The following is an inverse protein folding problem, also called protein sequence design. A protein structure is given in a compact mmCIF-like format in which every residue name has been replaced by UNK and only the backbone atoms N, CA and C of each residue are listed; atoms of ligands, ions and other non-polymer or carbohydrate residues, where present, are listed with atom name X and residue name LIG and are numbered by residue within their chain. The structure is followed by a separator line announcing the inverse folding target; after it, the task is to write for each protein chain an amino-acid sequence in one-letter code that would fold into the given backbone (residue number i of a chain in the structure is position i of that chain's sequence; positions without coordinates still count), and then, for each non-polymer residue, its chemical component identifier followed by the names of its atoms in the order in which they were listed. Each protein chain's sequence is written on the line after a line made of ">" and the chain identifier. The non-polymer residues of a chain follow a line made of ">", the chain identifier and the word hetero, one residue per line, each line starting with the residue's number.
data_IF_537068024091
#
_entry.id   IF_537068024091
#
_cell.length_a   1.000
_cell.length_b   1.000
_cell.length_c   1.000
_cell.angle_alpha   90.00
_cell.angle_beta   90.00
_cell.angle_gamma   90.00
#
_symmetry.space_group_name_H-M   'P 1'
#
loop_
_entity.id
_entity.type
_entity.pdbx_description
1 polymer ?
#
# COMPACT_ATOMS: atom_id res chain seq x y z
N UNK A 1 9.08 -70.78 -47.74
CA UNK A 1 9.76 -69.61 -46.83
C UNK A 1 9.98 -68.39 -47.50
N UNK A 2 8.89 -67.13 -46.72
CA UNK A 2 8.57 -65.97 -47.42
C UNK A 2 7.70 -65.06 -46.66
N UNK A 3 8.47 -64.03 -46.06
CA UNK A 3 7.95 -63.26 -44.45
C UNK A 3 6.37 -62.63 -45.35
N UNK A 4 5.06 -62.03 -44.31
CA UNK A 4 4.91 -61.25 -44.22
C UNK A 4 5.37 -60.31 -44.67
N UNK A 5 4.18 -59.46 -44.73
CA UNK A 5 3.73 -57.48 -44.85
C UNK A 5 2.28 -57.39 -44.02
N UNK A 6 2.80 -57.18 -43.31
CA UNK A 6 1.70 -56.49 -42.16
C UNK A 6 2.04 -54.72 -42.45
N UNK A 7 0.74 -54.45 -42.52
CA UNK A 7 0.51 -52.67 -42.19
C UNK A 7 0.67 -52.40 -41.27
N UNK A 8 1.69 -51.29 -40.55
CA UNK A 8 1.70 -50.61 -39.57
C UNK A 8 0.85 -49.64 -39.31
N UNK A 9 -0.48 -49.86 -39.16
CA UNK A 9 -0.92 -48.07 -38.81
C UNK A 9 -0.49 -47.26 -37.74
N UNK A 10 0.24 -46.24 -38.28
CA UNK A 10 1.27 -45.11 -37.66
C UNK A 10 0.23 -44.57 -36.94
N UNK A 11 0.44 -44.53 -35.61
CA UNK A 11 -0.08 -44.23 -34.86
C UNK A 11 -0.24 -42.42 -34.85
N UNK A 12 -1.49 -42.00 -34.42
CA UNK A 12 -1.55 -40.01 -34.20
C UNK A 12 -2.16 -40.18 -32.86
N UNK A 13 -1.71 -40.80 -31.94
CA UNK A 13 -1.72 -40.31 -30.64
C UNK A 13 -1.86 -38.73 -30.40
N UNK A 14 -2.98 -38.32 -30.63
CA UNK A 14 -3.08 -36.96 -30.55
C UNK A 14 -3.35 -36.67 -28.64
N UNK A 15 -1.86 -36.28 -28.25
CA UNK A 15 -1.35 -35.97 -27.38
C UNK A 15 -2.24 -34.68 -26.91
N UNK A 16 -3.65 -34.33 -26.68
CA UNK A 16 -4.34 -33.92 -25.87
C UNK A 16 -2.91 -33.90 -24.47
N UNK A 17 -2.16 -32.85 -24.50
CA UNK A 17 -1.85 -32.63 -23.69
C UNK A 17 -2.84 -31.90 -22.36
N UNK A 18 -3.27 -32.27 -21.27
CA UNK A 18 -3.90 -31.77 -20.57
C UNK A 18 -2.99 -31.05 -19.82
N UNK A 19 -2.80 -29.57 -19.87
CA UNK A 19 -2.42 -29.09 -18.88
C UNK A 19 -3.30 -29.26 -17.69
N UNK A 20 -2.07 -29.88 -16.76
CA UNK A 20 -2.68 -30.06 -15.21
C UNK A 20 -2.33 -28.53 -14.93
N UNK A 21 -3.46 -27.80 -14.65
CA UNK A 21 -3.36 -26.56 -14.15
C UNK A 21 -2.41 -26.65 -13.05
N UNK A 22 -1.21 -25.99 -12.83
CA UNK A 22 -0.38 -25.80 -11.41
C UNK A 22 -1.20 -25.61 -10.06
N UNK A 23 -1.28 -26.65 -9.27
CA UNK A 23 -2.18 -26.94 -8.20
C UNK A 23 -1.65 -25.38 -7.51
N UNK A 24 -2.39 -24.61 -7.01
CA UNK A 24 -2.20 -23.62 -6.43
C UNK A 24 -2.14 -24.04 -5.33
N UNK A 25 -0.85 -23.59 -4.15
CA UNK A 25 -0.56 -24.12 -2.57
C UNK A 25 -0.43 -23.23 -1.97
N UNK A 26 -1.21 -22.86 -0.89
CA UNK A 26 -1.19 -22.02 0.28
C UNK A 26 -1.26 -22.42 1.10
N UNK A 27 0.33 -23.06 1.81
CA UNK A 27 0.63 -23.57 2.75
C UNK A 27 0.99 -22.79 3.92
N UNK A 28 0.88 -21.70 3.89
CA UNK A 28 1.41 -20.66 4.53
C UNK A 28 -0.29 -19.68 5.30
N UNK A 29 0.03 -19.74 6.46
CA UNK A 29 -1.03 -19.04 7.20
C UNK A 29 -0.80 -17.56 7.79
N UNK A 30 -1.48 -16.59 7.48
CA UNK A 30 -1.45 -15.38 8.13
C UNK A 30 -2.55 -15.02 9.20
N UNK A 31 -2.35 -15.27 10.71
CA UNK A 31 -3.40 -14.84 11.31
C UNK A 31 -2.88 -13.20 11.71
N UNK A 32 -4.18 -11.96 11.89
CA UNK A 32 -3.86 -11.08 12.30
C UNK A 32 -4.75 -10.53 13.50
N UNK A 33 -4.55 -11.38 14.29
CA UNK A 33 -5.84 -11.02 15.81
C UNK A 33 -6.47 -9.62 15.94
N UNK A 34 -5.49 -9.23 16.42
CA UNK A 34 -5.96 -7.44 16.22
C UNK A 34 -6.90 -6.39 15.52
N UNK A 35 -6.66 -7.13 14.23
CA UNK A 35 -7.29 -6.70 12.65
C UNK A 35 -8.76 -7.64 12.55
N UNK A 36 -8.93 -9.12 13.80
CA UNK A 36 -9.52 -10.37 13.49
C UNK A 36 -9.73 -11.18 12.05
N UNK A 37 -8.88 -11.18 11.19
CA UNK A 37 -8.51 -11.60 10.06
C UNK A 37 -7.39 -12.55 9.78
N UNK A 38 -7.95 -13.73 9.02
CA UNK A 38 -6.84 -14.59 8.86
C UNK A 38 -6.54 -14.93 7.28
N UNK A 39 -5.21 -14.92 6.78
CA UNK A 39 -5.05 -15.36 5.24
C UNK A 39 -4.57 -16.35 4.70
N UNK A 40 -4.83 -17.30 3.75
CA UNK A 40 -3.69 -18.56 3.20
C UNK A 40 -2.88 -17.63 2.09
N UNK A 41 -1.39 -17.75 2.11
CA UNK A 41 -0.65 -17.60 1.03
C UNK A 41 0.59 -18.54 0.53
N UNK A 42 1.29 -18.91 -0.61
CA UNK A 42 2.22 -19.60 -0.89
C UNK A 42 3.19 -19.53 0.17
N UNK A 43 4.39 -20.63 -0.25
CA UNK A 43 5.80 -21.00 0.96
C UNK A 43 6.37 -20.10 0.27
N UNK A 44 6.23 -19.19 -1.13
CA UNK A 44 7.45 -19.03 -1.78
C UNK A 44 7.46 -17.88 -1.49
N UNK A 45 6.20 -17.29 -1.33
CA UNK A 45 5.75 -15.60 -0.87
C UNK A 45 6.55 -15.18 0.83
N UNK A 46 6.37 -13.76 0.53
CA UNK A 46 6.56 -13.46 2.05
C UNK A 46 5.70 -12.40 2.82
N UNK A 47 5.37 -12.58 4.21
CA UNK A 47 4.29 -11.69 4.64
C UNK A 47 4.75 -10.35 5.67
N UNK A 48 4.61 -9.29 4.85
CA UNK A 48 5.09 -7.99 5.95
C UNK A 48 4.10 -7.55 6.46
N UNK A 49 4.21 -6.62 7.80
CA UNK A 49 3.39 -5.73 8.27
C UNK A 49 4.29 -4.71 7.89
N UNK A 50 3.14 -3.57 7.26
CA UNK A 50 3.77 -2.60 7.08
C UNK A 50 3.31 -1.14 7.71
N UNK A 51 2.24 -1.89 8.49
CA UNK A 51 1.45 -1.13 9.86
C UNK A 51 1.20 -1.68 10.61
N UNK A 52 0.26 -1.53 11.58
CA UNK A 52 -0.66 -1.59 12.58
C UNK A 52 -1.49 -2.49 12.03
N UNK A 53 -1.97 -1.97 10.77
CA UNK A 53 -3.58 -1.91 10.21
C UNK A 53 -3.45 -2.66 8.47
N UNK A 54 -1.94 -2.55 8.21
CA UNK A 54 -1.48 -3.25 6.56
C UNK A 54 -0.61 -4.53 6.67
N UNK A 55 -1.40 -5.46 6.09
CA UNK A 55 -0.55 -6.04 5.46
C UNK A 55 0.25 -6.82 4.28
N UNK A 56 1.53 -6.28 3.78
CA UNK A 56 1.60 -7.07 2.38
C UNK A 56 2.15 -8.24 2.17
N UNK A 57 1.87 -9.24 1.05
CA UNK A 57 2.14 -10.28 0.73
C UNK A 57 2.73 -10.11 -0.72
N UNK A 58 3.53 -10.69 -0.84
CA UNK A 58 4.98 -10.59 -2.16
C UNK A 58 6.00 -11.71 -2.47
N UNK A 59 5.90 -11.91 -3.26
CA UNK A 59 7.17 -12.99 -4.24
C UNK A 59 8.40 -12.60 -3.24
N UNK A 60 9.97 -13.14 -3.29
CA UNK A 60 10.41 -12.92 -3.13
C UNK A 60 11.66 -12.00 -4.64
N UNK A 61 12.33 -11.09 -3.63
CA UNK A 61 12.98 -9.97 -4.67
C UNK A 61 13.83 -10.98 -5.86
N UNK A 62 13.95 -10.55 -7.09
CA UNK A 62 14.40 -11.25 -7.51
C UNK A 62 13.64 -11.74 -8.93
N UNK A 63 12.26 -11.84 -8.31
CA UNK A 63 11.09 -13.19 -8.72
C UNK A 63 9.89 -12.10 -9.93
N UNK A 64 9.42 -12.51 -10.81
CA UNK A 64 8.20 -11.70 -11.71
C UNK A 64 7.29 -12.01 -10.44
N UNK A 65 7.33 -12.85 -9.16
CA UNK A 65 5.91 -12.16 -8.31
C UNK A 65 6.58 -11.65 -7.56
N UNK A 66 7.59 -10.77 -7.50
CA UNK A 66 7.94 -9.90 -6.46
C UNK A 66 6.82 -8.74 -6.88
N UNK A 67 7.08 -8.52 -7.69
CA UNK A 67 6.18 -6.97 -8.20
C UNK A 67 4.59 -7.43 -8.68
N UNK A 68 4.23 -8.64 -7.89
CA UNK A 68 2.68 -8.98 -7.59
C UNK A 68 2.93 -9.30 -6.13
N UNK A 69 1.48 -8.44 -5.88
CA UNK A 69 1.14 -7.80 -4.29
C UNK A 69 -0.18 -8.17 -4.11
N UNK A 70 -0.61 -8.95 -2.59
CA UNK A 70 -1.65 -8.87 -2.49
C UNK A 70 -1.30 -7.99 -0.80
N UNK A 71 -2.49 -6.70 -0.36
CA UNK A 71 -2.66 -6.13 0.70
C UNK A 71 -3.85 -6.45 0.92
N UNK A 72 -3.50 -6.04 2.53
CA UNK A 72 -4.72 -5.97 3.31
C UNK A 72 -4.57 -4.97 4.24
N UNK A 73 -5.36 -4.21 4.11
CA UNK A 73 -5.84 -2.91 5.17
C UNK A 73 -7.29 -2.96 5.32
N UNK A 74 -6.79 -2.82 7.17
CA UNK A 74 -7.76 -2.79 8.15
C UNK A 74 -8.42 -1.21 8.05
N UNK A 75 -9.53 -0.40 8.34
CA UNK A 75 -9.83 0.94 8.68
C UNK A 75 -11.12 1.01 9.91
N UNK A 76 -10.78 1.69 10.72
CA UNK A 76 -11.85 2.20 11.82
C UNK A 76 -13.17 2.41 10.75
N UNK A 77 -14.56 1.89 10.90
CA UNK A 77 -15.53 2.67 10.93
C UNK A 77 -15.96 3.84 11.57
N UNK A 78 -17.02 4.50 11.46
CA UNK A 78 -17.44 5.49 11.83
C UNK A 78 -17.86 5.50 12.94
N UNK A 79 -18.28 4.30 13.68
CA UNK A 79 -19.23 3.59 15.12
C UNK A 79 -17.56 3.28 15.63
N UNK A 80 -16.12 3.42 15.26
CA UNK A 80 -14.96 3.39 16.12
C UNK A 80 -14.45 5.11 16.05
N UNK A 81 -15.17 6.13 15.11
CA UNK A 81 -14.91 7.28 15.37
C UNK A 81 -13.73 7.13 14.01
N UNK A 82 -14.03 6.31 13.66
CA UNK A 82 -13.35 6.41 11.70
C UNK A 82 -14.24 7.07 10.93
N UNK A 83 -13.29 7.16 9.62
CA UNK A 83 -14.28 8.13 8.41
C UNK A 83 -15.04 7.47 7.81
N UNK A 84 -15.27 5.86 7.44
CA UNK A 84 -16.25 5.95 6.80
C UNK A 84 -17.83 5.27 7.10
N UNK A 85 -18.74 5.19 6.65
CA UNK A 85 -20.14 4.90 7.62
C UNK A 85 -19.81 3.71 6.76
N UNK A 86 -19.81 2.92 5.38
CA UNK A 86 -19.88 1.92 4.64
C UNK A 86 -18.51 1.62 3.68
N UNK A 87 -18.76 0.31 3.88
CA UNK A 87 -17.64 -0.48 2.72
C UNK A 87 -17.24 0.52 1.19
N UNK A 88 -18.55 0.84 0.96
CA UNK A 88 -18.65 1.95 -0.11
C UNK A 88 -18.48 3.15 -0.23
N UNK A 89 -17.52 3.88 0.79
CA UNK A 89 -17.15 5.14 0.71
C UNK A 89 -15.85 4.87 0.73
N UNK A 90 -15.68 3.65 1.77
CA UNK A 90 -13.86 3.33 1.60
C UNK A 90 -13.47 3.09 -0.29
N UNK A 91 -14.68 2.15 -0.53
CA UNK A 91 -14.21 2.38 -2.14
C UNK A 91 -14.08 3.45 -3.22
N UNK A 92 -14.82 4.20 -2.83
CA UNK A 92 -15.02 5.17 -3.91
C UNK A 92 -13.86 6.15 -3.17
N UNK A 93 -13.43 6.41 -1.99
CA UNK A 93 -12.14 6.64 -1.94
C UNK A 93 -11.00 6.44 -2.64
N UNK A 94 -10.99 5.36 -2.24
CA UNK A 94 -10.12 4.46 -3.64
C UNK A 94 -9.98 4.92 -4.67
N UNK A 95 -10.96 4.79 -5.12
CA UNK A 95 -11.24 5.50 -6.70
C UNK A 95 -10.66 6.71 -6.87
N UNK A 96 -10.33 7.34 -5.84
CA UNK A 96 -10.54 9.14 -5.74
C UNK A 96 -9.08 9.16 -6.18
N UNK A 97 -8.58 8.27 -5.01
CA UNK A 97 -7.03 8.62 -5.34
C UNK A 97 -6.07 8.04 -6.62
N UNK A 98 -6.85 6.92 -7.21
CA UNK A 98 -6.30 6.05 -8.70
C UNK A 98 -6.48 7.48 -9.40
N UNK A 99 -7.39 8.07 -9.40
CA UNK A 99 -7.52 9.25 -10.65
C UNK A 99 -7.13 10.43 -10.44
N UNK A 100 -6.54 10.97 -9.41
CA UNK A 100 -5.49 11.56 -8.47
C UNK A 100 -4.21 11.68 -8.97
N UNK A 101 -3.99 9.85 -8.89
CA UNK A 101 -2.23 9.31 -8.35
C UNK A 101 -1.93 9.21 -10.04
N UNK A 102 -2.62 9.06 -10.91
CA UNK A 102 -2.24 8.01 -12.40
C UNK A 102 -3.17 9.11 -13.77
N UNK A 103 -1.87 9.54 -14.47
CA UNK A 103 -2.53 10.23 -15.58
C UNK A 103 -3.29 9.09 -16.35
N UNK A 104 -3.17 8.23 -16.28
CA UNK A 104 -4.31 6.85 -17.10
C UNK A 104 -4.80 6.11 -16.06
N UNK A 105 -5.61 6.15 -16.46
CA UNK A 105 -7.28 4.85 -15.40
C UNK A 105 -8.06 4.64 -15.83
N UNK A 106 -8.25 3.20 -16.62
CA UNK A 106 -9.47 2.48 -16.75
C UNK A 106 -10.03 1.69 -15.50
N UNK A 107 -10.97 1.96 -15.40
CA UNK A 107 -11.84 1.32 -14.31
C UNK A 107 -12.37 0.27 -14.52
N UNK A 108 -12.49 -1.52 -14.53
CA UNK A 108 -13.45 -2.56 -15.40
C UNK A 108 -14.17 -2.79 -14.13
N UNK A 109 -15.65 -2.42 -14.47
CA UNK A 109 -16.44 -3.47 -13.55
C UNK A 109 -17.34 -4.31 -14.29
N UNK A 110 -16.62 -5.07 -14.82
CA UNK A 110 -17.14 -6.18 -15.63
C UNK A 110 -15.77 -7.70 -15.03
N UNK A 111 -15.97 -8.01 -14.02
CA UNK A 111 -15.40 -8.80 -13.46
C UNK A 111 -14.11 -8.63 -12.57
N UNK A 112 -13.33 -8.93 -11.56
CA UNK A 112 -14.10 -9.49 -10.99
C UNK A 112 -14.25 -9.05 -9.29
N UNK A 113 -15.25 -8.75 -8.72
CA UNK A 113 -15.37 -8.57 -7.28
C UNK A 113 -15.91 -9.51 -6.75
N UNK A 114 -15.68 -10.36 -5.10
CA UNK A 114 -17.04 -11.12 -4.58
C UNK A 114 -17.68 -9.98 -3.19
N UNK A 115 -17.68 -8.56 -3.67
CA UNK A 115 -18.21 -7.77 -2.80
C UNK A 115 -18.47 -6.50 -3.09
N UNK A 116 -18.02 -5.45 -2.14
CA UNK A 116 -18.35 -3.95 -3.14
C UNK A 116 -16.19 -4.14 -3.52
N UNK A 117 -16.69 -3.78 -4.92
CA UNK A 117 -15.23 -4.09 -5.02
C UNK A 117 -14.83 -3.52 -6.67
N UNK A 118 -13.67 -2.78 -7.91
CA UNK A 118 -13.63 -2.48 -8.33
C UNK A 118 -12.15 -3.28 -9.44
N UNK A 119 -11.85 -3.62 -10.73
CA UNK A 119 -11.07 -4.28 -11.24
C UNK A 119 -10.55 -2.82 -12.06
N UNK A 120 -9.42 -2.40 -11.69
CA UNK A 120 -8.57 -1.07 -12.25
C UNK A 120 -7.43 -1.51 -12.99
N UNK A 121 -7.32 -0.82 -14.38
CA UNK A 121 -5.50 -0.57 -14.69
C UNK A 121 -5.64 0.86 -14.57
N UNK A 122 -3.89 0.61 -14.54
CA UNK A 122 -3.42 2.28 -14.18
C UNK A 122 -1.65 2.43 -14.14
N UNK A 123 -1.80 3.55 -14.59
CA UNK A 123 -0.07 4.22 -14.71
C UNK A 123 0.43 4.37 -13.38
N UNK A 124 1.65 3.71 -13.27
CA UNK A 124 2.44 4.51 -12.05
C UNK A 124 3.87 4.43 -12.45
N UNK A 125 4.73 5.64 -12.20
CA UNK A 125 6.25 5.84 -12.77
C UNK A 125 6.67 5.38 -14.05
N UNK A 126 5.15 5.29 -14.98
CA UNK A 126 5.80 4.41 -16.17
C UNK A 126 5.41 3.76 -16.88
N UNK A 127 5.25 2.80 -15.74
CA UNK A 127 3.98 1.46 -15.92
C UNK A 127 3.26 1.18 -15.47
N UNK A 128 2.72 0.23 -16.23
CA UNK A 128 0.69 -0.06 -16.38
C UNK A 128 0.67 -1.19 -15.44
N UNK A 129 -0.21 -0.87 -14.30
CA UNK A 129 -0.07 -2.16 -13.41
C UNK A 129 -1.79 -2.22 -13.31
N UNK A 130 -2.72 -3.51 -12.91
CA UNK A 130 -3.48 -4.09 -13.01
C UNK A 130 -4.09 -4.39 -11.74
N UNK A 131 -4.98 -3.63 -10.89
CA UNK A 131 -5.33 -4.02 -9.58
C UNK A 131 -6.62 -4.77 -9.52
N UNK A 132 -6.88 -5.48 -8.82
CA UNK A 132 -8.40 -5.73 -8.06
C UNK A 132 -8.37 -5.34 -6.72
N UNK A 133 -9.46 -4.60 -6.13
CA UNK A 133 -9.74 -4.35 -5.07
C UNK A 133 -11.38 -4.73 -4.92
N UNK A 134 -11.28 -5.03 -3.40
CA UNK A 134 -12.50 -5.45 -2.57
C UNK A 134 -11.94 -5.01 -1.13
N UNK A 135 -13.61 -4.57 -0.79
CA UNK A 135 -13.90 -3.91 0.93
C UNK A 135 -14.74 -5.05 1.35
N UNK A 136 -14.48 -5.10 3.01
CA UNK A 136 -15.22 -6.34 3.32
C UNK A 136 -15.95 -5.34 4.75
N UNK A 137 -17.14 -6.01 5.14
CA UNK A 137 -17.14 -5.30 6.83
C UNK A 137 -16.44 -6.35 7.54
N UNK A 138 -15.84 -6.44 8.60
CA UNK A 138 -15.98 -6.93 9.97
C UNK A 138 -17.41 -7.16 10.42
N UNK A 139 -17.64 -8.83 11.15
CA UNK A 139 -18.76 -8.89 11.26
C UNK A 139 -19.90 -8.12 12.59
N UNK A 140 -18.72 -7.14 13.10
CA UNK A 140 -19.67 -5.96 13.53
C UNK A 140 -19.81 -4.75 13.03
N UNK A 141 -19.12 -4.42 11.78
CA UNK A 141 -19.79 -3.54 10.91
C UNK A 141 -18.44 -2.54 11.62
N UNK A 142 -17.34 -3.05 12.80
CA UNK A 142 -16.81 -1.41 13.30
C UNK A 142 -15.43 -1.33 12.49
N UNK A 143 -14.98 -2.60 11.82
CA UNK A 143 -13.94 -2.44 10.85
C UNK A 143 -14.25 -2.99 9.67
N UNK A 144 -14.03 -2.28 8.78
CA UNK A 144 -13.70 -2.88 6.53
C UNK A 144 -12.44 -2.95 6.66
N UNK A 145 -12.03 -4.03 5.88
CA UNK A 145 -11.05 -4.30 5.48
C UNK A 145 -11.29 -4.75 4.04
N UNK A 146 -10.19 -3.58 3.16
CA UNK A 146 -9.71 -3.56 1.88
C UNK A 146 -8.23 -4.85 1.83
N UNK A 147 -8.98 -5.52 0.86
CA UNK A 147 -8.32 -6.60 0.25
C UNK A 147 -8.01 -6.27 -1.27
N UNK A 148 -6.38 -5.99 -1.85
CA UNK A 148 -6.09 -5.85 -3.12
C UNK A 148 -4.91 -6.29 -3.72
N UNK A 149 -5.33 -6.92 -5.10
CA UNK A 149 -4.46 -7.68 -5.96
C UNK A 149 -3.93 -6.74 -6.71
N UNK A 150 -2.25 -6.70 -6.89
CA UNK A 150 -1.72 -5.36 -8.10
C UNK A 150 -0.71 -5.96 -8.58
N UNK A 151 -0.55 -6.41 -9.78
CA UNK A 151 0.48 -6.30 -10.54
C UNK A 151 0.79 -5.73 -12.05
N UNK A 152 1.72 -5.50 -12.26
CA UNK A 152 2.23 -5.62 -13.79
C UNK A 152 1.06 -5.97 -14.67
N UNK A 153 0.41 -4.90 -15.84
CA UNK A 153 -0.36 -5.70 -16.32
C UNK A 153 0.11 -6.72 -17.57
N UNK A 154 0.95 -7.56 -17.63
CA UNK A 154 1.49 -8.49 -18.24
C UNK A 154 1.75 -9.39 -17.66
N UNK A 155 1.74 -9.67 -16.01
CA UNK A 155 2.01 -10.28 -14.99
C UNK A 155 0.37 -10.91 -14.23
N UNK A 156 0.24 -9.91 -14.57
CA UNK A 156 -1.67 -9.81 -14.18
C UNK A 156 -2.27 -11.08 -13.92
N UNK A 157 -2.57 -11.32 -15.52
CA UNK A 157 -3.51 -13.38 -15.90
C UNK A 157 -2.56 -13.97 -15.38
N UNK A 158 -1.08 -14.38 -15.21
CA UNK A 158 0.09 -15.09 -14.90
C UNK A 158 -0.67 -15.64 -12.69
N UNK A 159 -0.52 -14.70 -12.53
CA UNK A 159 -0.63 -14.39 -11.47
C UNK A 159 -2.35 -15.08 -10.71
N UNK A 160 -3.04 -14.26 -11.53
CA UNK A 160 -4.37 -14.47 -10.95
C UNK A 160 -5.10 -15.58 -10.44
N UNK A 161 -4.93 -16.51 -10.93
CA UNK A 161 -5.49 -17.84 -9.72
C UNK A 161 -4.90 -17.93 -8.72
N UNK A 162 -3.62 -17.61 -8.66
CA UNK A 162 -3.18 -17.70 -7.06
C UNK A 162 -3.53 -16.89 -6.34
N UNK A 163 -4.08 -15.24 -7.15
CA UNK A 163 -4.85 -14.54 -6.05
C UNK A 163 -5.72 -14.85 -5.87
N UNK A 164 -7.29 -15.68 -6.69
CA UNK A 164 -8.31 -15.93 -6.44
C UNK A 164 -8.27 -17.25 -5.50
N UNK A 165 -7.32 -17.92 -5.18
CA UNK A 165 -7.27 -18.42 -4.10
C UNK A 165 -7.02 -18.17 -2.95
N UNK A 166 -5.92 -17.20 -2.96
CA UNK A 166 -5.60 -16.25 -1.67
C UNK A 166 -6.87 -15.51 -0.97
N UNK A 167 -7.52 -14.71 -1.86
CA UNK A 167 -8.64 -14.37 -1.77
C UNK A 167 -9.78 -14.97 -1.03
N UNK A 168 -10.07 -16.27 -1.87
CA UNK A 168 -11.28 -17.22 -1.17
C UNK A 168 -10.72 -17.76 0.26
N UNK A 169 -9.31 -17.38 0.67
CA UNK A 169 -8.92 -17.90 1.70
C UNK A 169 -9.10 -17.46 3.16
N UNK A 170 -9.22 -15.99 2.43
CA UNK A 170 -9.42 -14.77 3.50
C UNK A 170 -10.72 -14.83 4.29
N UNK A 171 -10.56 -14.96 5.93
CA UNK A 171 -11.74 -14.98 6.86
C UNK A 171 -10.86 -13.67 7.63
N UNK A 172 -12.38 -13.38 8.52
CA UNK A 172 -12.82 -12.13 9.25
C UNK A 172 -13.65 -12.55 10.52
N UNK A 173 -13.00 -13.14 10.85
CA UNK A 173 -14.01 -14.33 12.30
C UNK A 173 -12.74 -14.45 13.30
N UNK A 174 -11.67 -13.76 13.11
CA UNK A 174 -10.61 -13.83 14.59
C UNK A 174 -10.37 -12.74 15.72
N UNK A 175 -10.90 -14.03 17.16
CA UNK A 175 -10.87 -13.60 18.48
C UNK A 175 -9.65 -13.21 18.90
N UNK A 176 -10.12 -11.98 19.55
CA UNK A 176 -8.31 -10.82 19.73
C UNK A 176 -7.43 -11.68 20.96
N UNK A 177 -6.17 -11.28 21.01
CA UNK A 177 -5.64 -11.31 21.98
C UNK A 177 -4.55 -10.38 21.71
N UNK A 178 -3.76 -9.66 23.21
CA UNK A 178 -3.35 -8.52 23.19
C UNK A 178 -1.67 -8.54 22.76
N UNK A 179 -0.85 -7.88 22.70
CA UNK A 179 0.45 -7.43 22.56
C UNK A 179 1.28 -6.59 23.61
N UNK A 180 2.00 -7.15 24.07
CA UNK A 180 2.80 -6.10 25.26
C UNK A 180 4.32 -5.17 24.48
N UNK A 181 4.53 -4.57 25.14
CA UNK A 181 5.86 -3.30 24.92
C UNK A 181 7.45 -4.18 24.46
N UNK A 182 7.52 -3.80 24.08
CA UNK A 182 9.45 -3.92 23.50
C UNK A 182 10.04 -2.56 23.42
N UNK A 183 11.24 -3.02 24.28
CA UNK A 183 12.34 -1.87 25.05
C UNK A 183 13.29 -1.33 24.37
N UNK A 184 13.76 0.28 24.69
CA UNK A 184 14.30 0.99 23.91
C UNK A 184 16.04 1.00 24.68
N UNK A 185 16.80 1.72 23.36
CA UNK A 185 18.43 2.04 23.69
C UNK A 185 18.33 3.33 22.65
N UNK A 186 19.83 3.85 23.43
CA UNK A 186 20.00 5.37 23.37
C UNK A 186 21.09 4.93 22.09
N UNK A 187 21.09 6.64 21.47
CA UNK A 187 22.18 7.61 21.43
C UNK A 187 22.32 8.39 19.68
N UNK A 188 21.79 8.87 19.15
CA UNK A 188 21.96 9.37 18.21
C UNK A 188 21.88 11.19 18.21
N UNK A 189 22.57 12.07 17.87
CA UNK A 189 22.23 13.87 18.23
C UNK A 189 21.64 14.09 16.90
N UNK A 190 20.26 13.51 16.75
CA UNK A 190 19.38 13.90 15.89
C UNK A 190 19.32 15.52 16.18
N UNK A 191 18.94 16.49 15.39
CA UNK A 191 18.74 18.02 14.32
C UNK A 191 17.77 18.04 13.77
N UNK A 192 16.75 19.10 13.79
CA UNK A 192 16.52 19.61 13.29
C UNK A 192 16.25 20.25 12.17
N UNK A 193 16.20 20.32 11.15
CA UNK A 193 17.20 21.07 9.71
C UNK A 193 16.14 21.81 8.69
N UNK A 194 14.79 21.34 9.13
CA UNK A 194 13.67 21.80 8.07
C UNK A 194 12.27 22.06 8.93
N UNK A 195 12.09 23.29 8.91
CA UNK A 195 10.28 23.51 9.38
C UNK A 195 9.29 24.33 9.22
N UNK A 196 8.05 23.43 8.27
CA UNK A 196 7.29 24.62 7.54
C UNK A 196 5.54 24.12 8.36
N UNK A 197 5.04 24.78 8.20
CA UNK A 197 3.33 24.79 8.54
C UNK A 197 2.89 25.27 7.43
N UNK A 198 1.35 24.77 6.62
CA UNK A 198 0.79 24.42 5.63
C UNK A 198 -0.26 24.05 5.68
N UNK A 199 -1.24 24.59 4.66
CA UNK A 199 -2.65 23.91 4.20
C UNK A 199 -2.75 23.59 2.70
N UNK A 200 -3.04 22.21 3.12
CA UNK A 200 -3.48 21.36 2.02
C UNK A 200 -4.88 22.10 2.04
N UNK A 201 -5.45 22.62 0.28
CA UNK A 201 -6.59 22.81 0.10
C UNK A 201 -7.04 22.11 -0.79
N UNK A 202 -8.60 22.06 -1.18
CA UNK A 202 -9.75 21.42 -1.57
C UNK A 202 -9.47 22.11 -3.29
N UNK A 203 -9.45 21.79 -4.03
CA UNK A 203 -9.45 22.44 -5.44
C UNK A 203 -10.29 22.03 -6.02
N UNK A 204 -11.18 22.31 -6.62
CA UNK A 204 -13.11 21.81 -6.87
C UNK A 204 -12.91 20.56 -8.10
N UNK A 205 -13.23 19.40 -7.18
CA UNK A 205 -14.35 18.49 -8.86
C UNK A 205 -14.20 17.27 -7.96
N UNK A 206 -14.78 16.91 -7.03
CA UNK A 206 -14.62 15.21 -6.27
C UNK A 206 -16.24 14.75 -5.55
N UNK A 207 -17.26 15.81 -6.04
CA UNK A 207 -18.36 15.05 -5.37
C UNK A 207 -19.62 15.65 -6.47
N UNK A 208 -19.40 14.55 -7.95
CA UNK A 208 -20.32 13.91 -8.63
C UNK A 208 -20.33 12.81 -8.84
N UNK A 209 -21.57 12.16 -8.68
CA UNK A 209 -22.25 10.76 -9.08
C UNK A 209 -21.84 10.41 -10.52
N UNK A 210 -20.66 10.96 -11.12
CA UNK A 210 -20.42 11.01 -12.59
C UNK A 210 -19.07 10.40 -12.29
N UNK A 211 -18.79 9.39 -12.27
CA UNK A 211 -17.38 8.31 -12.63
C UNK A 211 -16.08 8.67 -13.07
N UNK A 212 -15.96 9.96 -13.75
CA UNK A 212 -15.11 10.50 -13.76
C UNK A 212 -15.19 12.29 -14.08
N UNK A 213 -14.95 12.20 -11.83
CA UNK A 213 -14.36 14.12 -12.46
C UNK A 213 -12.68 14.15 -11.81
N UNK A 214 -12.20 14.55 -13.06
CA UNK A 214 -10.68 14.94 -12.98
C UNK A 214 -10.56 15.65 -12.12
N UNK A 215 -10.58 15.94 -10.69
CA UNK A 215 -10.02 16.81 -10.12
C UNK A 215 -8.28 16.85 -9.11
N UNK A 216 -7.90 18.33 -9.49
CA UNK A 216 -6.08 18.37 -9.18
C UNK A 216 -6.21 18.29 -7.81
N UNK A 217 -5.42 17.66 -7.50
CA UNK A 217 -5.10 17.96 -5.70
C UNK A 217 -3.89 18.95 -5.84
N UNK A 218 -4.26 20.04 -4.64
CA UNK A 218 -3.30 20.77 -4.05
C UNK A 218 -1.62 20.09 -3.32
N UNK A 219 -0.78 20.51 -4.30
CA UNK A 219 0.47 19.75 -3.44
C UNK A 219 1.71 20.90 -3.64
N UNK A 220 2.46 21.02 -2.04
CA UNK A 220 3.27 22.23 -2.04
C UNK A 220 4.98 21.07 -2.07
N UNK A 221 5.41 21.95 -2.26
CA UNK A 221 6.97 22.00 -3.08
C UNK A 221 8.07 22.83 -2.20
N UNK A 222 8.94 21.78 -1.12
CA UNK A 222 9.76 22.70 -1.03
C UNK A 222 11.29 22.29 -1.11
N UNK A 223 12.40 23.00 -0.96
CA UNK A 223 13.68 22.48 -1.30
C UNK A 223 14.55 22.79 0.32
N UNK A 224 15.09 21.56 0.17
CA UNK A 224 16.16 21.16 1.05
C UNK A 224 17.38 20.78 0.61
N UNK A 225 18.31 21.58 1.31
CA UNK A 225 19.68 21.54 1.45
C UNK A 225 20.38 20.79 2.07
N UNK A 226 20.71 19.65 1.79
CA UNK A 226 21.71 18.83 2.66
C UNK A 226 23.29 19.13 2.32
N UNK A 227 24.19 19.45 3.62
CA UNK A 227 25.01 20.02 3.00
C UNK A 227 26.36 18.82 3.28
N UNK A 228 26.11 18.11 4.13
CA UNK A 228 26.73 16.82 4.73
C UNK A 228 25.87 15.25 4.16
N UNK A 229 26.92 14.13 4.03
CA UNK A 229 26.25 12.99 3.93
C UNK A 229 25.77 12.42 5.43
N UNK A 230 24.98 11.98 5.43
CA UNK A 230 24.09 11.23 6.84
C UNK A 230 23.12 10.81 6.50
N UNK A 231 22.03 10.44 7.73
CA UNK A 231 20.46 10.08 7.41
C UNK A 231 19.40 11.46 7.91
N UNK A 232 18.34 11.09 7.16
CA UNK A 232 16.95 12.14 7.23
C UNK A 232 15.77 11.58 7.54
N UNK A 233 15.33 11.89 8.23
CA UNK A 233 13.91 11.34 8.38
C UNK A 233 12.52 12.95 8.24
N UNK A 234 11.32 12.41 7.88
CA UNK A 234 10.41 13.91 7.86
C UNK A 234 9.80 13.48 9.13
N UNK A 235 8.70 14.61 9.73
CA UNK A 235 8.16 14.08 10.40
C UNK A 235 6.62 14.80 9.59
N UNK A 236 5.07 14.45 9.50
CA UNK A 236 4.49 15.02 9.30
C UNK A 236 3.07 15.14 10.16
N UNK A 237 2.66 16.36 10.99
CA UNK A 237 1.66 16.35 11.43
C UNK A 237 0.17 16.65 10.67
N UNK A 238 -0.86 16.39 11.11
CA UNK A 238 -1.73 16.82 9.94
C UNK A 238 -3.21 16.50 11.32
N UNK A 239 -4.28 17.62 11.21
CA UNK A 239 -5.58 17.21 11.41
C UNK A 239 -5.88 16.02 11.58
N UNK A 240 -6.75 15.56 12.52
CA UNK A 240 -7.48 13.98 12.43
C UNK A 240 -8.15 13.38 11.61
N UNK A 241 -8.06 12.62 10.91
CA UNK A 241 -9.19 12.05 9.92
C UNK A 241 -8.13 12.37 8.38
N UNK A 242 -7.79 13.14 8.03
CA UNK A 242 -7.51 13.81 7.21
C UNK A 242 -6.17 12.94 6.77
N UNK A 243 -5.32 12.77 5.38
CA UNK A 243 -4.19 12.05 4.70
C UNK A 243 -3.60 12.82 3.91
N UNK A 244 -2.63 13.39 4.34
CA UNK A 244 -1.63 14.30 4.08
C UNK A 244 -0.64 13.04 3.73
N UNK A 245 0.66 13.51 2.34
CA UNK A 245 1.33 12.74 2.62
C UNK A 245 2.44 13.98 2.17
N UNK A 246 4.00 13.48 3.09
CA UNK A 246 5.47 14.45 2.50
C UNK A 246 6.05 13.24 1.99
N UNK A 247 6.69 13.43 0.55
CA UNK A 247 7.81 12.96 0.06
C UNK A 247 8.87 13.43 -0.13
N UNK A 248 10.22 13.08 0.15
CA UNK A 248 11.45 13.68 -0.13
C UNK A 248 11.73 12.54 -1.48
N UNK A 249 12.41 13.82 -2.39
CA UNK A 249 13.02 13.65 -3.72
C UNK A 249 14.67 14.03 -3.75
N UNK A 250 16.03 13.18 -4.35
CA UNK A 250 17.15 13.62 -4.51
C UNK A 250 17.10 14.71 -5.57
N UNK A 251 18.37 14.91 -5.80
CA UNK A 251 18.91 16.19 -6.54
C UNK A 251 18.39 14.99 -7.98
N UNK A 252 18.37 14.48 -8.25
CA UNK A 252 18.15 13.40 -9.37
C UNK A 252 16.68 13.42 -9.71
N UNK A 253 15.93 13.48 -8.88
CA UNK A 253 14.81 13.71 -9.04
C UNK A 253 14.05 12.43 -8.98
N UNK A 254 14.90 11.84 -8.28
CA UNK A 254 14.32 10.01 -8.06
C UNK A 254 13.94 9.92 -5.97
N UNK A 255 13.26 9.72 -6.10
CA UNK A 255 12.52 9.53 -4.32
C UNK A 255 13.20 8.77 -3.52
N UNK A 256 13.53 9.32 -2.44
CA UNK A 256 14.36 8.95 -1.67
C UNK A 256 14.07 7.93 -0.48
N UNK A 257 12.53 9.01 -0.18
CA UNK A 257 12.18 8.25 1.24
C UNK A 257 10.81 8.12 0.42
N UNK A 258 9.77 6.66 0.47
CA UNK A 258 8.69 7.11 0.65
C UNK A 258 8.53 6.42 2.38
N UNK A 259 7.53 6.84 2.65
CA UNK A 259 6.57 6.28 4.35
C UNK A 259 7.06 5.29 4.77
N UNK A 260 6.91 5.08 6.28
CA UNK A 260 7.01 4.29 7.04
C UNK A 260 5.72 4.17 7.34
N UNK A 261 5.25 3.03 6.73
CA UNK A 261 3.78 2.41 7.55
C UNK A 261 2.55 3.31 7.48
N UNK A 262 2.17 3.48 9.06
CA UNK A 262 0.63 4.29 8.82
C UNK A 262 -0.04 5.48 8.32
N UNK A 263 -1.07 5.47 8.21
CA UNK A 263 -1.39 6.92 8.32
C UNK A 263 -1.63 7.67 9.13
N UNK A 264 -1.36 6.88 10.43
CA UNK A 264 -1.10 7.78 11.55
C UNK A 264 0.26 8.09 12.30
N UNK A 265 1.31 7.36 11.68
CA UNK A 265 2.79 7.43 11.56
C UNK A 265 3.56 8.85 11.09
N UNK A 266 3.99 9.99 12.48
CA UNK A 266 4.13 11.16 11.70
C UNK A 266 5.26 11.10 10.86
N UNK A 267 6.81 9.96 11.83
CA UNK A 267 7.83 10.01 11.12
C UNK A 267 8.03 9.15 9.89
N UNK A 268 9.11 9.77 9.13
CA UNK A 268 9.37 8.72 7.97
C UNK A 268 10.50 7.92 7.92
N UNK A 269 11.11 7.07 9.14
CA UNK A 269 12.46 6.63 9.44
C UNK A 269 13.10 7.26 9.01
N UNK A 270 14.60 6.84 8.78
CA UNK A 270 16.24 7.45 8.45
C UNK A 270 16.41 6.54 7.22
N UNK A 271 16.74 7.53 6.46
CA UNK A 271 17.05 7.46 4.95
C UNK A 271 18.93 8.09 5.08
N UNK A 272 19.46 7.43 4.04
CA UNK A 272 20.55 7.67 3.58
C UNK A 272 20.46 8.86 3.01
N UNK A 273 21.49 9.76 3.02
CA UNK A 273 21.65 11.02 2.10
C UNK A 273 23.08 11.44 2.03
N UNK A 274 23.43 12.29 0.42
CA UNK A 274 24.39 12.51 0.17
C UNK A 274 24.38 14.73 -0.01
N UNK A 275 25.17 15.14 0.07
CA UNK A 275 25.31 16.29 -0.17
C UNK A 275 24.49 17.05 -1.22
N UNK A 276 23.65 17.31 -1.43
CA UNK A 276 22.81 17.98 -2.64
C UNK A 276 21.28 19.11 -2.23
N UNK A 277 20.52 18.94 -3.04
CA UNK A 277 18.99 20.17 -3.01
C UNK A 277 18.08 18.89 -3.16
N UNK A 278 17.55 18.62 -2.28
CA UNK A 278 16.51 17.71 -2.18
C UNK A 278 15.01 18.31 -2.83
N UNK A 279 13.87 17.56 -3.16
CA UNK A 279 12.49 18.53 -2.88
C UNK A 279 11.90 17.67 -2.08
N UNK A 280 11.05 18.11 -1.22
CA UNK A 280 9.83 17.58 -0.69
C UNK A 280 8.41 18.48 -1.29
N UNK A 281 7.71 17.37 -1.60
CA UNK A 281 6.41 17.81 -1.78
C UNK A 281 5.42 16.87 -0.61
N UNK A 282 4.33 17.78 -0.53
CA UNK A 282 3.55 17.59 0.53
C UNK A 282 2.15 17.54 0.11
N UNK A 283 1.55 16.50 -0.44
CA UNK A 283 -0.23 17.00 -0.93
C UNK A 283 -0.77 15.61 -0.71
N UNK A 284 -2.12 15.79 -0.51
CA UNK A 284 -3.15 14.94 -0.38
C UNK A 284 -2.84 13.29 -0.56
N UNK A 285 -2.76 12.29 0.22
CA UNK A 285 -2.94 10.99 -0.51
C UNK A 285 -4.38 10.11 -0.60
N UNK A 286 -4.82 10.53 0.27
CA UNK A 286 -6.80 10.33 0.05
C UNK A 286 -7.15 11.71 0.46
N UNK A 287 -7.91 11.93 -0.17
CA UNK A 287 -8.73 13.56 -0.17
C UNK A 287 -10.19 13.47 0.88
N UNK A 288 -9.82 14.24 2.32
CA UNK A 288 -11.24 14.21 2.99
C UNK A 288 -11.86 15.47 2.82
N UNK A 289 -10.47 16.80 3.50
CA UNK A 289 -11.13 18.14 3.08
C UNK A 289 -9.98 18.58 3.26
N UNK A 290 -10.15 20.39 3.23
CA UNK A 290 -8.40 21.09 3.72
C UNK A 290 -8.30 20.72 5.03
N UNK A 291 -6.68 20.32 5.41
CA UNK A 291 -5.90 19.95 6.12
C UNK A 291 -5.02 21.02 6.53
N UNK A 292 -5.01 21.18 8.08
CA UNK A 292 -3.51 22.05 8.15
C UNK A 292 -2.16 21.05 8.37
N UNK A 293 -0.96 21.28 8.26
CA UNK A 293 -0.22 20.08 8.69
C UNK A 293 0.94 20.97 8.94
N UNK A 294 1.68 20.47 9.83
CA UNK A 294 3.26 20.70 10.47
C UNK A 294 4.16 19.40 9.76
N UNK A 295 5.27 20.16 8.81
CA UNK A 295 6.23 19.22 8.33
C UNK A 295 7.42 19.40 9.07
N UNK A 296 8.20 18.63 9.57
CA UNK A 296 9.59 18.93 10.13
C UNK A 296 10.64 17.51 9.68
N UNK A 297 11.73 18.12 9.60
CA UNK A 297 12.74 17.46 8.48
C UNK A 297 13.68 17.33 9.86
N UNK A 298 14.50 15.65 10.28
CA UNK A 298 15.11 15.33 11.16
C UNK A 298 16.75 15.24 10.04
N UNK A 299 17.72 15.39 10.87
CA UNK A 299 19.16 15.15 9.96
C UNK A 299 19.66 14.55 11.56
N UNK A 300 20.56 13.49 11.35
CA UNK A 300 22.07 12.90 11.68
C UNK A 300 22.80 12.42 11.13
N UNK A 301 24.23 12.36 11.83
CA UNK A 301 25.61 12.21 10.88
C UNK A 301 25.41 10.26 11.07
N UNK A 302 24.52 9.83 11.72
CA UNK A 302 24.43 8.30 12.13
C UNK A 302 23.01 8.22 12.06
N UNK A 303 22.84 6.81 11.47
CA UNK A 303 21.35 6.28 11.27
C UNK A 303 20.76 5.97 12.92
N UNK A 304 19.63 6.28 12.57
CA UNK A 304 18.69 6.93 13.85
C UNK A 304 17.59 5.73 13.71
N UNK A 305 16.78 5.62 14.89
CA UNK A 305 15.56 4.92 14.86
C UNK A 305 14.58 6.06 14.88
N UNK A 306 13.23 5.42 14.44
CA UNK A 306 11.79 6.19 14.74
C UNK A 306 11.38 5.96 16.36
N UNK A 307 11.79 5.10 16.94
CA UNK A 307 11.72 5.63 18.46
C UNK A 307 12.95 6.71 18.88
N UNK A 308 13.45 6.51 18.46
CA UNK A 308 15.09 7.70 19.02
C UNK A 308 13.78 8.83 18.56
N UNK A 309 13.78 8.98 17.27
CA UNK A 309 12.87 10.27 17.28
C UNK A 309 11.48 10.33 18.18
N UNK A 310 11.09 9.30 18.36
CA UNK A 310 9.67 9.68 19.01
C UNK A 310 9.55 9.96 20.52
N UNK A 311 11.14 9.55 21.28
CA UNK A 311 11.68 9.37 22.70
C UNK A 311 11.72 11.21 22.51
N UNK A 312 12.43 11.47 21.19
CA UNK A 312 12.67 13.28 21.88
C UNK A 312 11.65 14.01 21.08
N UNK A 313 11.04 13.64 20.19
CA UNK A 313 9.70 14.77 19.53
C UNK A 313 8.43 14.68 19.87
N UNK A 314 8.26 13.73 20.46
CA UNK A 314 6.87 13.09 20.65
C UNK A 314 6.50 11.68 20.12
N UNK A 315 5.50 11.09 20.04
CA UNK A 315 4.87 10.11 19.86
C UNK A 315 4.56 9.97 18.62
N UNK A 316 4.71 8.90 17.62
CA UNK A 316 4.57 8.58 16.70
C UNK A 316 3.25 8.68 15.81
N UNK A 317 1.99 8.58 17.23
CA UNK A 317 0.65 8.92 16.46
C UNK A 317 0.32 10.11 16.74
N UNK A 318 0.61 11.54 16.81
CA UNK A 318 -0.02 12.98 16.81
C UNK A 318 -0.38 13.50 15.52
N UNK A 319 -1.65 14.30 16.11
CA UNK A 319 -2.16 14.99 15.48
C UNK A 319 -2.55 16.47 15.50
N UNK A 320 -2.92 17.30 14.63
CA UNK A 320 -3.33 18.97 14.85
C UNK A 320 -4.61 18.88 15.67
N UNK A 321 -4.44 19.50 16.74
CA UNK A 321 -5.82 19.43 17.61
C UNK A 321 -6.82 20.82 16.46
N UNK A 322 -7.99 20.59 16.31
CA UNK A 322 -8.49 21.35 15.61
C UNK A 322 -9.28 22.85 17.07
#
# INVERSE_FOLDING_TARGET
>A
MGRSVWMAILGMVMCCALTAGATVNLNQVYCWEENGYCIRYPAEWVATKENDYTLLLSGKAGTDAYYTTVTIASFASTLLGGRYETPQDLLNAYKCDLVSGSSLVCIDTTGYPTGTGYVAEFSHEGETFRQWRVVAAGADNRVFHSWAFTAPTDLFPTYLPLAEAMYASWTLDGTSGAIGPGTAVTGASITVIFEARGRIRRLATCNSDSDLSLGRCHTITYNLNITAPGYVALSLVFERGQQIRATLYDPAGKRVTFRPGSFTDVYTGAHAVSPGTYTIKVGPELFGAESEFELTVYFSAREFSVDELAALYGPRNRYLNR
#
